data_IF_995658530181
#
_entry.id   IF_995658530181
#
_cell.length_a   1.000
_cell.length_b   1.000
_cell.length_c   1.000
_cell.angle_alpha   90.00
_cell.angle_beta   90.00
_cell.angle_gamma   90.00
#
_symmetry.space_group_name_H-M   'P 1'
#
loop_
_entity.id
_entity.type
_entity.pdbx_description
1 polymer ?
#
# COMPACT_ATOMS: atom_id res chain seq x y z
N UNK A 1 -18.56 1.50 9.01
CA UNK A 1 -17.41 0.44 8.98
C UNK A 1 -17.19 -0.63 8.98
N UNK A 2 -16.93 -1.77 8.21
CA UNK A 2 -16.48 -2.99 8.36
C UNK A 2 -15.11 -3.70 8.34
N UNK A 3 -14.57 -4.05 8.94
CA UNK A 3 -13.37 -4.65 8.55
C UNK A 3 -13.38 -5.96 8.22
N UNK A 4 -12.26 -6.23 7.59
CA UNK A 4 -12.75 -7.95 7.07
C UNK A 4 -11.20 -8.81 8.08
N UNK A 5 -10.22 -7.96 8.09
CA UNK A 5 -9.20 -8.43 9.22
C UNK A 5 -8.04 -9.45 8.49
N UNK A 6 -8.24 -9.67 6.99
CA UNK A 6 -7.48 -10.26 6.34
C UNK A 6 -6.14 -10.07 6.79
N UNK A 7 -5.54 -8.55 6.39
CA UNK A 7 -4.15 -8.12 7.40
C UNK A 7 -4.47 -7.81 8.13
N UNK A 8 -4.28 -8.35 9.36
CA UNK A 8 -4.46 -8.20 10.50
C UNK A 8 -3.63 -6.86 11.43
N UNK A 9 -2.41 -7.25 11.52
CA UNK A 9 -1.01 -5.90 11.84
C UNK A 9 -1.58 -4.90 11.20
N UNK A 10 -1.58 -5.09 9.52
CA UNK A 10 -0.99 -3.67 9.04
C UNK A 10 -2.38 -3.36 8.88
N UNK A 11 -4.19 -3.40 8.98
CA UNK A 11 -5.09 -3.03 9.14
C UNK A 11 -5.24 -2.34 10.55
N UNK A 12 -4.87 -2.76 12.15
CA UNK A 12 -4.75 -2.35 13.07
C UNK A 12 -4.09 -1.00 13.32
N UNK A 13 -2.84 -0.99 12.47
CA UNK A 13 -1.75 0.25 12.27
C UNK A 13 -2.66 1.30 11.37
N UNK A 14 -3.02 1.26 10.48
CA UNK A 14 -4.13 2.15 10.10
C UNK A 14 -5.01 2.63 10.56
N UNK A 15 -5.93 1.94 10.98
CA UNK A 15 -6.89 1.84 11.93
C UNK A 15 -6.77 3.00 12.87
N UNK A 16 -5.86 3.13 13.98
CA UNK A 16 -5.24 3.50 14.91
C UNK A 16 -4.56 4.89 14.78
N UNK A 17 -3.99 5.04 13.79
CA UNK A 17 -3.22 6.04 13.10
C UNK A 17 -5.08 6.73 12.72
N UNK A 18 -5.68 6.50 12.03
CA UNK A 18 -6.78 7.56 11.25
C UNK A 18 -7.52 7.55 12.38
N UNK A 19 -7.61 6.85 14.03
CA UNK A 19 -8.75 6.72 14.82
C UNK A 19 -10.08 6.45 14.52
N UNK A 20 -10.15 4.81 14.01
CA UNK A 20 -10.76 4.66 13.35
C UNK A 20 -11.65 3.28 14.24
N UNK A 21 -12.38 3.44 14.65
CA UNK A 21 -13.17 2.17 15.69
C UNK A 21 -14.41 1.25 14.56
N UNK A 22 -13.68 0.56 14.29
CA UNK A 22 -14.93 -0.30 13.15
C UNK A 22 -16.11 -0.56 14.10
N UNK A 23 -17.25 -0.45 13.10
CA UNK A 23 -18.92 -0.90 13.66
C UNK A 23 -18.96 -2.88 13.64
N UNK A 24 -17.96 -3.48 12.55
CA UNK A 24 -18.09 -4.45 12.47
C UNK A 24 -16.31 -5.02 12.03
N UNK A 25 -15.97 -6.15 12.66
CA UNK A 25 -15.14 -7.38 12.84
C UNK A 25 -15.17 -8.44 12.25
N UNK A 26 -14.93 -8.91 10.90
CA UNK A 26 -15.07 -10.24 10.64
C UNK A 26 -13.89 -10.94 11.07
N UNK A 27 -12.51 -10.63 11.48
CA UNK A 27 -11.30 -10.80 11.83
C UNK A 27 -11.16 -12.62 11.31
N UNK A 28 -11.23 -12.28 9.43
CA UNK A 28 -11.44 -13.38 8.99
C UNK A 28 -9.64 -14.33 9.09
N UNK A 29 -8.63 -13.16 9.29
CA UNK A 29 -7.10 -14.19 9.09
C UNK A 29 -7.10 -15.47 9.82
N UNK A 30 -6.51 -16.16 9.52
CA UNK A 30 -6.18 -17.63 9.25
C UNK A 30 -4.46 -17.65 8.94
N UNK A 31 -3.88 -18.69 9.82
CA UNK A 31 -2.71 -19.19 9.17
C UNK A 31 -2.72 -19.92 7.98
N UNK A 32 -2.30 -20.11 7.04
CA UNK A 32 -2.46 -20.87 5.93
C UNK A 32 -3.50 -21.01 4.65
N UNK A 33 -4.35 -20.00 5.42
CA UNK A 33 -5.39 -19.78 4.48
C UNK A 33 -5.27 -19.25 2.96
N UNK A 34 -5.92 -19.68 1.97
CA UNK A 34 -5.79 -19.43 0.39
C UNK A 34 -6.75 -18.60 0.03
N UNK A 35 -6.86 -18.12 -1.29
CA UNK A 35 -8.05 -17.30 -2.00
C UNK A 35 -9.24 -17.50 -1.40
N UNK A 36 -9.85 -19.47 -1.48
CA UNK A 36 -10.85 -19.95 -1.69
C UNK A 36 -11.08 -19.60 0.24
N UNK A 37 -11.01 -19.70 1.14
CA UNK A 37 -10.94 -19.32 2.58
C UNK A 37 -11.50 -18.15 2.59
N UNK A 38 -10.38 -17.06 1.92
CA UNK A 38 -10.94 -16.12 2.46
C UNK A 38 -12.27 -15.18 1.48
N UNK A 39 -12.40 -16.00 -0.02
CA UNK A 39 -13.35 -15.74 -0.41
C UNK A 39 -15.05 -15.86 0.27
N UNK A 40 -14.91 -17.50 0.99
CA UNK A 40 -16.21 -17.74 1.46
C UNK A 40 -16.35 -17.35 2.76
N UNK A 41 -15.04 -16.76 3.57
CA UNK A 41 -15.58 -16.40 5.08
C UNK A 41 -15.76 -15.07 4.70
N UNK A 42 -15.48 -14.10 3.80
CA UNK A 42 -16.02 -12.55 3.77
C UNK A 42 -17.57 -12.95 2.94
N UNK A 43 -17.78 -13.65 2.13
CA UNK A 43 -19.43 -13.41 1.44
C UNK A 43 -20.25 -14.24 2.65
N UNK A 44 -19.70 -15.30 3.09
CA UNK A 44 -20.60 -15.47 4.15
C UNK A 44 -20.88 -14.14 5.66
N UNK A 45 -19.56 -13.65 6.06
CA UNK A 45 -20.04 -12.57 6.77
C UNK A 45 -20.43 -11.23 6.59
N UNK A 46 -19.98 -10.99 5.52
CA UNK A 46 -20.78 -9.96 5.03
C UNK A 46 -22.38 -10.08 4.56
N UNK A 47 -22.35 -11.18 4.38
CA UNK A 47 -24.64 -11.88 4.14
C UNK A 47 -25.07 -11.22 5.21
N UNK A 48 -24.41 -11.65 6.36
CA UNK A 48 -25.07 -11.66 7.63
C UNK A 48 -25.10 -9.44 8.13
N UNK A 49 -24.45 -9.52 8.19
CA UNK A 49 -23.67 -8.01 8.33
C UNK A 49 -24.84 -6.72 7.81
N UNK A 50 -24.66 -6.90 6.24
CA UNK A 50 -25.75 -6.98 5.17
C UNK A 50 -27.16 -7.01 5.39
N UNK A 51 -27.89 -7.91 5.47
CA UNK A 51 -28.73 -8.47 6.31
C UNK A 51 -29.41 -7.77 7.60
N UNK A 52 -28.56 -6.96 8.59
CA UNK A 52 -28.46 -6.62 9.47
C UNK A 52 -28.63 -4.49 9.35
N UNK A 53 -27.70 -4.26 8.67
CA UNK A 53 -27.65 -2.96 8.74
C UNK A 53 -28.71 -2.32 7.50
N UNK A 54 -28.74 -3.46 6.34
CA UNK A 54 -29.69 -2.69 5.28
C UNK A 54 -29.16 -1.60 4.89
N UNK A 55 -27.51 -1.51 4.60
CA UNK A 55 -27.21 -0.06 3.91
C UNK A 55 -27.56 0.23 2.82
N UNK A 56 -28.03 2.15 2.44
CA UNK A 56 -28.47 2.35 1.02
C UNK A 56 -27.26 2.22 -0.13
N UNK A 57 -25.76 1.91 0.26
CA UNK A 57 -24.97 1.95 -0.50
C UNK A 57 -23.37 0.93 0.50
N UNK A 58 -22.75 0.12 -0.84
CA UNK A 58 -21.60 -0.52 0.43
C UNK A 58 -20.64 0.19 -0.38
N UNK A 59 -19.50 0.53 0.03
CA UNK A 59 -18.16 1.52 -0.66
C UNK A 59 -17.03 0.33 -0.52
N UNK A 60 -16.22 0.12 -1.76
CA UNK A 60 -15.56 -0.77 -1.27
C UNK A 60 -14.27 -0.40 -2.10
N UNK A 61 -12.96 -0.82 -1.87
CA UNK A 61 -11.75 0.17 -2.37
C UNK A 61 -10.73 -0.65 -2.94
N UNK A 62 -10.43 -0.50 -3.71
CA UNK A 62 -9.71 -1.35 -4.84
C UNK A 62 -9.64 -2.31 -5.23
N UNK A 63 -8.33 -3.26 -5.02
CA UNK A 63 -8.84 -4.77 -5.99
C UNK A 63 -8.36 -5.78 -5.30
N UNK A 64 -7.92 -5.78 -4.08
CA UNK A 64 -8.33 -6.61 -3.07
C UNK A 64 -9.49 -8.20 -3.38
N UNK A 65 -9.15 -9.54 -2.84
CA UNK A 65 -10.24 -10.54 -2.71
C UNK A 65 -11.25 -10.20 -1.60
N UNK A 66 -11.23 -9.27 -0.78
CA UNK A 66 -12.31 -8.98 -0.16
C UNK A 66 -12.75 -7.48 -0.96
N UNK A 67 -12.41 -6.34 -1.28
CA UNK A 67 -13.52 -5.80 -1.97
C UNK A 67 -14.08 -6.09 -3.44
N UNK A 68 -13.55 -7.30 -3.44
CA UNK A 68 -14.76 -8.13 -4.81
C UNK A 68 -15.69 -9.00 -4.06
N UNK A 69 -15.49 -9.93 -2.93
CA UNK A 69 -15.90 -10.12 -2.35
C UNK A 69 -17.28 -9.94 -2.01
N UNK A 70 -17.23 -8.56 -1.14
CA UNK A 70 -17.68 -7.77 -0.25
C UNK A 70 -18.70 -6.87 -1.47
N UNK A 71 -18.25 -7.07 -2.73
CA UNK A 71 -19.34 -6.02 -3.62
C UNK A 71 -20.33 -6.93 -4.09
N UNK A 72 -19.71 -7.86 -4.40
CA UNK A 72 -20.38 -9.72 -4.64
C UNK A 72 -21.54 -9.62 -3.81
N UNK A 73 -21.42 -9.87 -1.92
CA UNK A 73 -22.35 -10.26 -0.95
C UNK A 73 -23.40 -8.97 -1.42
N UNK A 74 -22.45 -7.42 -1.27
CA UNK A 74 -24.05 -6.21 -1.53
C UNK A 74 -24.89 -6.21 -2.72
N UNK A 75 -23.92 -7.00 -3.74
CA UNK A 75 -24.52 -7.38 -4.95
C UNK A 75 -26.03 -8.14 -5.04
N UNK A 76 -25.61 -8.99 -3.94
CA UNK A 76 -26.88 -10.63 -3.82
C UNK A 76 -27.92 -9.79 -2.73
N UNK A 77 -27.76 -8.66 -2.26
CA UNK A 77 -28.86 -8.35 -1.63
C UNK A 77 -29.19 -7.51 -2.23
N UNK A 78 -29.17 -6.76 -3.49
CA UNK A 78 -29.34 -5.62 -4.68
C UNK A 78 -29.28 -4.29 -3.92
N UNK A 79 -28.20 -4.24 -3.04
CA UNK A 79 -27.47 -3.18 -2.51
C UNK A 79 -26.60 -2.32 -3.52
N UNK A 80 -26.78 -1.25 -3.92
CA UNK A 80 -26.10 -0.37 -4.62
C UNK A 80 -24.57 -0.53 -4.13
N UNK A 81 -23.40 -0.90 -5.28
CA UNK A 81 -21.97 -0.83 -4.41
C UNK A 81 -21.71 0.68 -5.51
N UNK A 82 -20.62 1.35 -4.85
CA UNK A 82 -19.42 2.25 -5.11
C UNK A 82 -18.25 1.71 -4.58
N UNK A 83 -17.21 1.91 -6.27
CA UNK A 83 -16.20 1.52 -6.22
C UNK A 83 -15.22 1.97 -6.35
N UNK A 84 -14.30 2.54 -5.21
CA UNK A 84 -13.08 3.51 -5.04
C UNK A 84 -11.93 3.09 -5.54
N UNK A 85 -11.39 3.84 -6.27
CA UNK A 85 -10.39 3.45 -7.44
C UNK A 85 -9.97 2.87 -8.65
N UNK A 86 -11.39 2.94 -8.87
CA UNK A 86 -12.14 2.56 -10.19
C UNK A 86 -11.37 2.67 -11.73
N UNK A 87 -11.13 1.25 -12.21
CA UNK A 87 -11.04 1.48 -13.67
C UNK A 87 -9.16 1.67 -14.37
N UNK A 88 -8.07 0.92 -13.02
CA UNK A 88 -7.11 0.87 -13.25
C UNK A 88 -7.16 -0.62 -13.84
N UNK A 89 -6.40 -0.72 -14.98
CA UNK A 89 -6.32 -2.20 -15.99
C UNK A 89 -4.77 -2.46 -16.41
N UNK A 90 -4.32 -3.47 -15.98
CA UNK A 90 -2.99 -3.70 -16.77
C UNK A 90 -3.79 -4.96 -18.11
N UNK A 91 -4.71 -5.13 -18.62
CA UNK A 91 -4.94 -5.58 -19.41
C UNK A 91 -4.33 -7.25 -19.40
N UNK A 92 -3.91 -7.81 -18.63
CA UNK A 92 -3.20 -8.97 -18.33
C UNK A 92 -3.67 -9.64 -16.98
N UNK A 93 -4.78 -10.63 -17.29
CA UNK A 93 -5.45 -10.85 -15.88
C UNK A 93 -5.07 -11.72 -15.05
N UNK A 94 -3.52 -12.28 -15.13
CA UNK A 94 -2.51 -13.06 -14.33
C UNK A 94 -1.04 -12.09 -13.91
N UNK A 95 -1.68 -10.66 -14.05
CA UNK A 95 -0.36 -9.72 -13.75
C UNK A 95 -1.05 -8.32 -13.07
N UNK A 96 -1.23 -8.04 -12.15
CA UNK A 96 -0.90 -8.59 -11.21
C UNK A 96 -2.19 -9.48 -10.64
N UNK A 97 -2.11 -10.70 -10.23
CA UNK A 97 -2.87 -11.59 -9.64
C UNK A 97 -3.23 -11.75 -8.25
N UNK A 98 -4.19 -11.51 -7.43
CA UNK A 98 -5.52 -11.83 -8.53
C UNK A 98 -5.92 -10.67 -9.27
N UNK A 99 -5.47 -10.01 -8.70
CA UNK A 99 -5.65 -7.97 -8.72
C UNK A 99 -6.59 -7.57 -10.06
N UNK A 100 -5.75 -7.79 -11.27
CA UNK A 100 -6.44 -7.18 -12.03
C UNK A 100 -7.80 -8.52 -12.46
N UNK A 101 -8.09 -9.41 -12.29
CA UNK A 101 -9.13 -10.02 -12.50
C UNK A 101 -10.70 -9.49 -11.39
N UNK A 102 -9.42 -8.93 -9.87
CA UNK A 102 -10.77 -8.48 -9.02
C UNK A 102 -11.36 -7.17 -9.53
N UNK A 103 -10.28 -6.13 -9.85
CA UNK A 103 -10.77 -4.94 -10.49
C UNK A 103 -11.99 -5.07 -11.57
N UNK A 104 -11.56 -5.96 -12.59
CA UNK A 104 -13.04 -6.18 -13.63
C UNK A 104 -14.32 -6.57 -13.16
N UNK A 105 -13.95 -8.06 -12.61
CA UNK A 105 -15.41 -8.14 -11.58
C UNK A 105 -16.67 -7.49 -10.96
N UNK A 106 -15.21 -6.59 -10.02
CA UNK A 106 -15.99 -5.45 -9.44
C UNK A 106 -16.37 -4.09 -9.94
N UNK A 107 -15.60 -4.10 -11.42
CA UNK A 107 -16.23 -3.16 -11.87
C UNK A 107 -17.48 -3.27 -12.70
N UNK A 108 -17.45 -4.77 -13.10
CA UNK A 108 -18.99 -5.21 -13.56
C UNK A 108 -19.84 -4.93 -12.63
N UNK A 109 -20.30 -5.17 -11.19
CA UNK A 109 -20.82 -5.36 -10.04
C UNK A 109 -21.09 -3.78 -9.78
N UNK A 110 -20.03 -2.54 -9.72
CA UNK A 110 -20.10 -1.64 -9.23
C UNK A 110 -21.24 -0.87 -10.06
N UNK A 111 -22.10 0.22 -9.27
CA UNK A 111 -23.14 0.81 -9.70
C UNK A 111 -21.94 2.48 -9.82
N UNK A 112 -21.59 2.86 -9.04
CA UNK A 112 -20.82 3.83 -9.17
C UNK A 112 -19.77 4.03 -9.27
N UNK A 113 -18.59 4.56 -9.95
CA UNK A 113 -17.19 4.63 -10.11
C UNK A 113 -16.44 6.09 -9.85
N UNK A 114 -15.36 5.80 -8.66
CA UNK A 114 -14.28 6.45 -8.15
C UNK A 114 -13.26 6.11 -9.03
N UNK A 115 -12.91 6.72 -10.23
CA UNK A 115 -11.26 6.38 -10.74
C UNK A 115 -10.51 7.70 -10.17
N UNK A 116 -9.51 7.20 -10.04
CA UNK A 116 -8.30 7.83 -9.55
C UNK A 116 -7.99 8.78 -10.58
N UNK A 117 -8.18 8.41 -12.28
CA UNK A 117 -7.40 9.51 -13.15
C UNK A 117 -8.09 9.42 -14.63
N UNK A 118 -8.00 10.14 -15.29
CA UNK A 118 -8.78 9.94 -16.62
C UNK A 118 -8.97 8.55 -17.52
N UNK A 119 -7.42 8.31 -17.28
CA UNK A 119 -7.17 6.97 -18.07
C UNK A 119 -8.19 6.12 -17.05
N UNK A 120 -8.38 5.94 -15.95
CA UNK A 120 -9.10 4.55 -15.26
C UNK A 120 -10.77 4.97 -15.64
N UNK A 121 -11.16 6.26 -16.14
CA UNK A 121 -12.59 6.39 -16.41
C UNK A 121 -12.77 5.75 -18.04
N UNK A 122 -11.39 6.71 -18.52
CA UNK A 122 -11.35 6.00 -20.32
C UNK A 122 -11.63 4.57 -20.26
N UNK A 123 -10.87 3.54 -19.42
CA UNK A 123 -10.77 1.99 -19.32
C UNK A 123 -12.24 1.71 -18.79
N UNK A 124 -13.03 1.99 -18.12
CA UNK A 124 -14.53 1.46 -17.75
C UNK A 124 -15.64 1.95 -18.88
N UNK A 125 -15.29 2.93 -19.29
CA UNK A 125 -16.03 3.16 -20.81
C UNK A 125 -16.06 2.43 -22.19
N UNK A 126 -14.46 2.06 -22.07
CA UNK A 126 -14.39 0.92 -23.18
C UNK A 126 -14.70 -0.55 -22.81
N UNK A 127 -15.14 -0.50 -21.26
CA UNK A 127 -16.06 -1.70 -20.80
C UNK A 127 -17.16 -1.26 -20.34
N UNK A 128 -17.85 -0.34 -21.44
CA UNK A 128 -19.15 -0.22 -21.60
C UNK A 128 -20.53 0.39 -20.16
N UNK A 129 -19.21 0.95 -19.25
CA UNK A 129 -19.90 1.60 -17.89
C UNK A 129 -20.30 3.23 -18.54
N UNK A 130 -21.16 3.11 -17.93
CA UNK A 130 -22.26 4.59 -18.45
C UNK A 130 -21.19 5.72 -17.81
N UNK A 131 -21.07 6.73 -18.37
CA UNK A 131 -19.85 7.82 -18.45
C UNK A 131 -20.53 8.65 -16.94
N UNK A 132 -22.07 8.40 -16.96
CA UNK A 132 -22.36 9.44 -15.98
C UNK A 132 -22.35 9.02 -14.81
N UNK A 133 -21.79 7.74 -14.63
CA UNK A 133 -21.80 6.81 -13.14
C UNK A 133 -20.17 6.52 -12.83
N UNK A 134 -19.49 7.33 -13.39
CA UNK A 134 -18.11 7.63 -13.59
C UNK A 134 -17.57 9.08 -12.97
N UNK A 135 -17.04 9.17 -11.44
CA UNK A 135 -16.27 10.70 -11.34
C UNK A 135 -14.87 10.09 -11.54
N UNK A 136 -14.09 11.20 -11.55
CA UNK A 136 -12.76 11.35 -11.65
C UNK A 136 -12.48 11.97 -10.57
N UNK A 137 -12.14 10.99 -9.18
CA UNK A 137 -12.28 11.79 -7.91
C UNK A 137 -10.34 11.86 -7.54
N UNK A 138 -9.64 11.66 -8.62
CA UNK A 138 -8.00 11.20 -7.32
C UNK A 138 -7.88 9.97 -6.91
N UNK A 139 -6.61 9.80 -6.33
CA UNK A 139 -6.51 8.94 -5.30
C UNK A 139 -6.26 9.11 -4.24
N UNK A 140 -7.55 8.31 -3.09
CA UNK A 140 -6.93 8.79 -1.96
C UNK A 140 -6.14 8.23 -1.22
N UNK A 141 -5.38 7.60 -1.54
CA UNK A 141 -3.79 7.27 -1.16
C UNK A 141 -3.14 8.61 -0.88
N UNK A 142 -3.04 9.66 -1.57
CA UNK A 142 -2.29 10.84 -1.51
C UNK A 142 -2.89 11.49 -0.95
N UNK A 143 -4.47 11.56 -0.40
CA UNK A 143 -5.30 12.47 0.45
C UNK A 143 -5.04 11.54 1.98
N UNK A 144 -5.00 10.31 2.20
CA UNK A 144 -4.66 9.71 3.61
C UNK A 144 -2.98 10.43 3.98
N UNK A 145 -1.74 9.81 2.87
CA UNK A 145 -0.82 10.21 3.07
C UNK A 145 -0.52 12.11 3.59
N UNK A 146 -1.06 12.74 2.79
CA UNK A 146 -1.09 14.22 3.67
C UNK A 146 -1.63 14.14 4.46
N UNK A 147 -2.57 13.70 4.99
CA UNK A 147 -3.71 13.60 6.57
C UNK A 147 -2.41 13.06 7.48
N UNK A 148 -1.91 12.11 7.12
CA UNK A 148 -0.83 11.74 8.10
C UNK A 148 0.57 12.75 8.19
N UNK A 149 1.01 13.27 7.28
CA UNK A 149 2.19 14.47 7.26
C UNK A 149 1.66 15.32 8.03
N UNK A 150 0.49 16.02 7.56
CA UNK A 150 -0.19 17.36 8.70
C UNK A 150 -0.29 16.66 9.83
N UNK A 151 -0.37 15.58 10.45
CA UNK A 151 -0.80 15.18 11.96
C UNK A 151 0.86 15.42 12.27
N UNK A 152 1.61 14.71 11.81
CA UNK A 152 2.98 14.41 12.06
C UNK A 152 3.58 16.00 12.39
N UNK A 153 3.54 16.87 11.50
CA UNK A 153 3.44 17.96 11.49
C UNK A 153 3.18 19.01 13.00
N UNK A 154 2.23 19.10 13.29
CA UNK A 154 1.49 19.78 14.63
C UNK A 154 1.60 18.71 15.74
N UNK A 155 1.95 17.85 15.99
CA UNK A 155 2.11 16.73 17.10
C UNK A 155 4.09 16.44 17.17
N UNK A 156 4.13 17.62 18.14
CA UNK A 156 5.37 17.53 18.27
C UNK A 156 5.94 16.15 19.19
N UNK A 157 5.37 15.03 19.82
CA UNK A 157 5.57 14.14 20.27
C UNK A 157 5.55 12.90 19.49
N UNK A 158 4.89 12.93 18.61
CA UNK A 158 4.06 12.35 17.45
C UNK A 158 6.07 11.87 16.60
N UNK A 159 6.41 12.99 16.00
CA UNK A 159 7.76 13.53 15.06
C UNK A 159 8.35 13.20 16.00
N UNK A 160 8.91 12.91 17.61
CA UNK A 160 9.84 12.98 18.21
C UNK A 160 9.73 11.19 18.00
N UNK A 161 8.95 10.57 18.46
CA UNK A 161 8.81 9.15 18.46
C UNK A 161 8.87 8.47 17.08
N UNK A 162 8.98 9.48 16.11
CA UNK A 162 9.18 8.69 14.39
C UNK A 162 10.85 8.64 14.41
N UNK A 163 11.28 10.26 14.68
CA UNK A 163 13.27 9.73 14.82
C UNK A 163 13.81 9.29 15.96
N UNK A 164 13.17 8.54 16.97
CA UNK A 164 13.33 7.48 18.05
C UNK A 164 13.33 6.14 16.55
N UNK A 165 12.03 5.83 16.74
CA UNK A 165 12.03 4.41 15.94
C UNK A 165 13.01 4.68 14.61
N UNK A 166 13.01 5.68 13.79
CA UNK A 166 14.44 5.47 12.86
C UNK A 166 15.60 5.51 13.15
N UNK A 167 15.73 6.14 14.49
CA UNK A 167 17.36 5.83 15.26
C UNK A 167 17.61 4.65 15.75
N UNK A 168 16.67 3.91 15.87
CA UNK A 168 16.46 2.38 16.66
C UNK A 168 16.91 1.37 15.42
N UNK A 169 16.13 1.41 14.50
CA UNK A 169 16.46 1.06 12.75
C UNK A 169 17.55 1.44 12.13
N UNK A 170 18.58 1.96 12.66
CA UNK A 170 19.88 2.58 11.91
C UNK A 170 19.90 3.58 11.18
N UNK A 171 19.16 4.39 11.04
CA UNK A 171 19.04 5.62 10.95
C UNK A 171 18.97 6.75 11.33
N UNK A 172 19.73 7.97 11.79
CA UNK A 172 19.78 9.40 13.09
C UNK A 172 19.24 10.47 11.86
N UNK A 173 17.83 10.83 11.37
CA UNK A 173 17.30 11.79 10.89
C UNK A 173 18.14 13.02 10.93
N UNK A 174 18.50 13.47 12.66
CA UNK A 174 18.97 14.79 12.63
C UNK A 174 20.38 14.64 11.24
N UNK A 175 20.97 13.81 11.06
CA UNK A 175 21.88 14.25 9.53
C UNK A 175 21.16 14.95 8.85
N UNK A 176 20.01 14.98 8.28
CA UNK A 176 19.46 16.24 7.71
C UNK A 176 19.38 17.49 8.10
N UNK A 177 19.97 17.79 10.05
CA UNK A 177 19.55 19.49 10.49
C UNK A 177 20.41 20.09 9.17
N UNK A 178 22.02 19.80 8.69
CA UNK A 178 22.74 20.73 8.23
C UNK A 178 22.40 20.88 6.86
N UNK A 179 21.42 20.38 6.32
CA UNK A 179 21.05 20.44 4.69
C UNK A 179 21.04 19.97 3.88
N UNK A 180 21.37 18.15 4.58
CA UNK A 180 22.31 17.20 3.73
C UNK A 180 20.60 16.57 3.05
N UNK A 181 20.75 15.66 1.62
CA UNK A 181 19.98 15.13 0.96
C UNK A 181 19.87 14.02 1.09
N UNK A 182 18.84 13.14 1.27
CA UNK A 182 17.98 12.07 1.73
C UNK A 182 17.24 11.60 0.12
N UNK A 183 17.65 10.48 0.00
CA UNK A 183 17.06 9.33 -1.28
C UNK A 183 16.52 8.17 -0.47
N UNK A 184 15.14 8.22 -0.61
CA UNK A 184 14.68 7.00 0.59
C UNK A 184 14.29 5.98 -0.91
N UNK A 185 14.83 4.05 -0.91
CA UNK A 185 14.87 3.62 -1.96
C UNK A 185 13.11 2.87 -1.52
N UNK A 186 13.00 2.33 -2.55
CA UNK A 186 12.04 1.22 -2.31
C UNK A 186 11.76 0.89 -3.33
N UNK A 187 12.15 -1.17 -3.08
CA UNK A 187 12.18 -1.69 -4.30
C UNK A 187 12.11 -2.73 -3.74
N UNK A 188 11.13 -4.04 -4.25
CA UNK A 188 10.88 -5.89 -3.79
C UNK A 188 9.74 -6.01 -4.77
N UNK A 189 9.59 -5.51 -5.96
CA UNK A 189 8.80 -5.84 -6.72
C UNK A 189 9.26 -7.38 -7.40
N UNK A 190 8.26 -8.46 -7.30
CA UNK A 190 8.97 -10.20 -7.61
C UNK A 190 9.66 -9.92 -9.18
N UNK A 191 8.55 -9.06 -9.95
CA UNK A 191 9.28 -9.02 -11.38
C UNK A 191 11.06 -8.46 -11.59
N UNK A 192 11.27 -7.97 -10.90
CA UNK A 192 12.76 -7.76 -10.63
C UNK A 192 13.80 -8.66 -9.80
N UNK A 193 13.12 -9.63 -9.47
CA UNK A 193 14.34 -10.90 -8.49
C UNK A 193 15.06 -11.37 -9.71
N UNK A 194 16.01 -11.95 -9.53
CA UNK A 194 16.80 -12.37 -9.64
C UNK A 194 18.07 -11.08 -10.40
N UNK A 195 18.47 -11.59 -11.64
CA UNK A 195 19.46 -10.71 -12.04
C UNK A 195 19.25 -9.13 -12.35
N UNK A 196 17.59 -8.94 -12.27
CA UNK A 196 17.11 -7.64 -12.33
C UNK A 196 17.63 -6.88 -11.54
N UNK A 197 17.70 -7.15 -9.91
CA UNK A 197 17.54 -6.57 -9.09
C UNK A 197 19.23 -6.71 -8.48
N UNK A 198 19.90 -7.70 -8.81
CA UNK A 198 21.40 -7.04 -8.94
C UNK A 198 21.79 -6.24 -9.86
N UNK A 199 21.51 -5.95 -10.60
CA UNK A 199 21.37 -4.69 -11.51
C UNK A 199 21.03 -3.40 -11.08
N UNK A 200 19.97 -3.73 -10.31
CA UNK A 200 19.47 -2.26 -9.40
C UNK A 200 20.37 -1.73 -8.24
N UNK A 201 20.77 -3.08 -7.68
CA UNK A 201 21.44 -3.05 -6.42
C UNK A 201 22.94 -2.49 -7.09
N UNK A 202 23.52 -2.49 -7.84
CA UNK A 202 25.22 -2.46 -8.73
C UNK A 202 24.43 -0.87 -8.91
N UNK A 203 23.42 -0.31 -9.54
CA UNK A 203 23.37 1.36 -9.97
C UNK A 203 23.31 2.02 -8.59
N UNK A 204 22.39 1.77 -7.50
CA UNK A 204 22.51 2.07 -6.32
C UNK A 204 23.85 2.22 -5.70
N UNK A 205 24.67 0.96 -5.63
CA UNK A 205 25.98 1.38 -4.99
C UNK A 205 27.19 2.19 -6.20
N UNK A 206 26.45 2.29 -7.56
CA UNK A 206 27.58 3.31 -7.73
C UNK A 206 26.89 4.31 -7.71
N UNK A 207 25.27 4.90 -7.38
CA UNK A 207 24.75 6.29 -7.03
C UNK A 207 25.78 6.59 -5.77
N UNK A 208 26.04 5.75 -4.49
CA UNK A 208 26.18 6.08 -3.50
C UNK A 208 27.63 6.22 -3.16
N UNK A 209 28.31 6.11 -4.22
CA UNK A 209 29.66 6.41 -4.88
C UNK A 209 30.21 7.72 -5.48
N UNK A 210 29.24 8.23 -5.96
CA UNK A 210 29.32 9.16 -7.35
C UNK A 210 28.80 10.65 -6.12
N UNK A 211 27.45 9.81 -5.31
CA UNK A 211 27.10 11.08 -4.52
C UNK A 211 27.32 10.72 -2.96
N UNK A 212 28.57 11.03 -2.65
CA UNK A 212 28.40 10.98 -1.11
C UNK A 212 28.22 11.82 -0.30
N UNK A 213 27.83 13.42 -0.39
CA UNK A 213 27.47 14.23 0.40
C UNK A 213 25.79 13.66 0.23
N UNK A 214 25.12 12.45 -0.38
CA UNK A 214 23.86 12.54 -0.02
C UNK A 214 23.72 10.64 0.48
N UNK A 215 22.70 10.98 1.26
CA UNK A 215 22.11 9.88 2.50
C UNK A 215 21.01 9.13 1.80
N UNK A 216 21.43 7.43 1.16
CA UNK A 216 20.85 6.76 0.67
C UNK A 216 19.88 5.90 2.06
N UNK A 217 18.42 5.92 1.87
CA UNK A 217 18.15 4.77 2.71
C UNK A 217 17.28 3.84 2.10
N UNK A 218 17.37 2.43 2.34
CA UNK A 218 16.90 1.64 1.83
C UNK A 218 16.24 0.49 3.16
N UNK A 219 14.71 0.60 3.26
CA UNK A 219 14.12 -0.21 4.17
C UNK A 219 14.00 -1.63 3.38
N UNK A 220 14.88 -2.52 3.79
CA UNK A 220 14.97 -3.39 3.18
C UNK A 220 13.86 -4.87 3.56
N UNK A 221 13.04 -5.08 2.48
CA UNK A 221 11.97 -6.28 3.13
C UNK A 221 12.86 -7.33 2.92
N UNK A 222 12.36 -8.33 3.87
CA UNK A 222 12.63 -9.55 4.66
C UNK A 222 12.94 -10.55 3.84
N UNK A 223 12.33 -10.35 2.27
CA UNK A 223 11.96 -11.68 1.40
C UNK A 223 13.77 -11.54 1.16
N UNK A 224 14.33 -13.08 1.20
CA UNK A 224 15.52 -13.39 1.20
C UNK A 224 15.98 -12.87 -0.71
N UNK A 225 15.23 -13.07 -1.58
CA UNK A 225 15.31 -12.80 -3.13
C UNK A 225 15.36 -10.97 -3.06
N UNK A 226 15.12 -10.12 -1.79
CA UNK A 226 15.68 -8.82 -1.99
C UNK A 226 17.18 -8.97 -1.25
N UNK A 227 17.45 -9.42 -0.02
CA UNK A 227 18.15 -9.35 0.71
C UNK A 227 20.20 -10.07 0.08
N UNK A 228 19.48 -11.29 -0.54
CA UNK A 228 20.80 -11.91 -1.16
C UNK A 228 21.13 -11.43 -2.17
N UNK A 229 20.51 -10.00 -3.02
CA UNK A 229 21.31 -9.86 -3.93
C UNK A 229 22.17 -8.02 -3.66
N UNK A 230 21.64 -7.67 -2.16
CA UNK A 230 22.11 -6.60 -1.64
C UNK A 230 23.45 -7.56 -0.93
N UNK A 231 23.72 -8.59 -0.48
CA UNK A 231 24.88 -8.73 0.23
C UNK A 231 25.99 -9.01 -0.71
N UNK A 232 25.15 -9.98 -1.91
CA UNK A 232 26.24 -10.14 -2.97
C UNK A 232 26.97 -8.83 -3.71
N UNK A 233 26.10 -7.67 -3.69
CA UNK A 233 26.67 -6.36 -4.53
C UNK A 233 27.58 -5.83 -3.13
N UNK A 234 26.37 -5.25 -2.04
CA UNK A 234 27.04 -4.66 -1.28
C UNK A 234 28.81 -4.87 -0.08
N UNK A 235 28.19 -6.55 0.44
CA UNK A 235 29.09 -7.61 1.24
C UNK A 235 28.32 -7.68 2.24
N UNK A 236 29.01 -8.40 2.81
CA UNK A 236 27.94 -9.34 4.30
C UNK A 236 27.80 -7.90 5.13
N UNK A 237 28.73 -6.64 5.77
CA UNK A 237 28.78 -6.19 6.50
C UNK A 237 28.22 -4.82 6.23
N UNK A 238 26.45 -4.71 6.08
CA UNK A 238 25.84 -3.45 5.44
C UNK A 238 25.93 -2.02 6.86
N UNK A 239 26.72 -2.54 7.65
CA UNK A 239 26.53 -1.22 8.85
C UNK A 239 27.62 -0.32 8.67
N UNK A 240 28.84 -0.68 7.94
CA UNK A 240 29.80 0.41 7.54
C UNK A 240 30.08 0.98 6.54
N UNK A 241 28.59 1.28 5.89
CA UNK A 241 28.64 2.07 4.51
C UNK A 241 28.54 4.18 5.12
N UNK A 242 29.39 4.33 4.19
CA UNK A 242 29.09 5.72 4.63
C UNK A 242 28.12 7.12 4.62
N UNK A 243 27.27 6.34 3.48
CA UNK A 243 25.90 7.15 3.07
C UNK A 243 24.82 6.38 2.67
N UNK A 244 25.08 4.90 2.82
CA UNK A 244 24.30 4.11 1.89
C UNK A 244 23.48 3.51 3.84
N UNK A 245 22.41 3.52 4.37
CA UNK A 245 21.70 2.67 5.05
C UNK A 245 20.70 1.89 4.88
N UNK A 246 20.95 0.41 4.82
CA UNK A 246 19.77 -0.56 4.93
C UNK A 246 19.20 -0.57 6.52
N UNK A 247 18.37 -0.93 6.61
CA UNK A 247 17.52 -0.60 7.42
C UNK A 247 16.43 -1.39 7.95
N UNK A 248 15.60 -2.04 8.46
CA UNK A 248 14.91 -2.83 8.86
C UNK A 248 13.20 -2.46 8.45
N UNK A 249 12.63 -3.14 7.82
CA UNK A 249 11.04 -2.85 7.38
C UNK A 249 10.31 -2.08 8.50
N UNK A 250 9.95 -0.47 7.48
CA UNK A 250 9.40 0.63 8.51
C UNK A 250 7.75 0.36 8.59
N UNK A 251 6.96 0.57 10.02
CA UNK A 251 5.48 0.81 9.94
C UNK A 251 5.04 1.99 9.33
N UNK A 252 4.08 2.01 9.33
CA UNK A 252 3.38 3.22 8.21
C UNK A 252 3.59 4.99 8.64
N UNK A 253 3.62 4.94 9.54
CA UNK A 253 4.13 6.26 10.11
C UNK A 253 5.30 6.55 9.66
N UNK A 254 6.69 5.50 10.41
CA UNK A 254 8.16 5.94 10.08
C UNK A 254 8.42 5.86 8.86
N UNK A 255 7.72 4.71 7.57
CA UNK A 255 7.94 5.45 6.62
C UNK A 255 7.48 6.04 5.81
N UNK A 256 6.33 6.87 5.90
CA UNK A 256 5.46 8.24 5.84
C UNK A 256 6.45 9.27 5.93
N UNK A 257 6.86 9.03 7.43
CA UNK A 257 7.87 10.52 8.04
C UNK A 257 8.84 10.29 7.21
N UNK A 258 9.78 9.40 6.92
CA UNK A 258 10.71 9.10 5.90
C UNK A 258 10.52 9.38 4.86
N UNK A 259 9.65 9.13 4.26
CA UNK A 259 9.23 9.93 2.57
C UNK A 259 9.26 11.17 2.63
N UNK A 260 8.25 11.81 3.89
CA UNK A 260 8.57 13.39 4.25
C UNK A 260 9.79 13.67 4.07
N UNK A 261 10.70 13.18 4.63
CA UNK A 261 11.88 14.15 4.72
C UNK A 261 13.19 13.28 3.31
N UNK A 262 12.43 12.86 2.40
CA UNK A 262 13.60 12.46 1.46
C UNK A 262 13.27 13.54 0.24
N UNK A 263 14.40 13.95 -0.41
CA UNK A 263 14.25 14.77 -1.53
C UNK A 263 13.91 14.40 -2.77
N UNK A 264 14.23 12.98 -2.54
CA UNK A 264 13.71 11.97 -3.99
C UNK A 264 13.71 10.68 -3.29
N UNK A 265 12.66 9.79 -3.84
CA UNK A 265 12.18 9.01 -3.78
C UNK A 265 12.45 8.01 -5.28
N UNK A 266 13.16 6.47 -4.82
CA UNK A 266 13.51 5.64 -5.99
C UNK A 266 12.72 4.45 -5.97
#
# INVERSE_FOLDING_TARGET
VCVTGQHREMLDQVLHVFEIIPDYDLNIMRQGQDLYDVTSCVLLGMRDILKEVQPDLVLVHGDTTTSTVAALAAYYQRIPVGHIEAGLRTHNTYNPWPEEMNRQITGRIATYHFAPTLLGKQNLMRENVNPDLIWVTGNTVIDALLQVVRKMKTDKIMEAMQKEVLRERGYDVNRLLDGKKMVLITGHRRENFGDGFIRISKAIKELTQKYSDIDFIYPMHLNPNVRKPIHEVFGDDLSNLNNMFFIEPLEYLSFVYLMEKSTLVL
#
